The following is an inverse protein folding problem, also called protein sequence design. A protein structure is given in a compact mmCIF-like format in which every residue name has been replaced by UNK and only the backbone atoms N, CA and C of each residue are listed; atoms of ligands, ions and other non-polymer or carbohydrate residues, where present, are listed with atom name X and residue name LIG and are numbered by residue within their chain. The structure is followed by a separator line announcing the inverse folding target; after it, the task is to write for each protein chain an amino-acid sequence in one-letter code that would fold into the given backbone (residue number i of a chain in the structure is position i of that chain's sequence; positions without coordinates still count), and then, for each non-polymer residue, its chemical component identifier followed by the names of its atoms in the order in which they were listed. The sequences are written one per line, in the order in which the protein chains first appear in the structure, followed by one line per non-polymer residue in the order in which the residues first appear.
data_IF_324895064214
#
_entry.id   IF_324895064214
#
_cell.length_a   1.000
_cell.length_b   1.000
_cell.length_c   1.000
_cell.angle_alpha   90.00
_cell.angle_beta   90.00
_cell.angle_gamma   90.00
#
_symmetry.space_group_name_H-M   'P 1'
#
loop_
_entity.id
_entity.type
_entity.pdbx_description
1 polymer ?
#
# COMPACT_ATOMS: atom_id res chain seq x y z
N UNK A 1 37.56 -45.29 -0.76
CA UNK A 1 35.75 -45.02 -1.23
C UNK A 1 35.39 -44.66 0.18
N UNK A 2 34.56 -43.10 -0.58
CA UNK A 2 33.99 -42.57 1.02
C UNK A 2 32.41 -42.55 0.83
N UNK A 3 31.56 -43.22 1.39
CA UNK A 3 29.82 -43.45 1.30
C UNK A 3 29.47 -41.96 1.75
N UNK A 4 29.02 -41.41 0.26
CA UNK A 4 27.74 -40.29 0.97
C UNK A 4 27.05 -40.71 2.15
N UNK A 5 26.32 -40.48 2.58
CA UNK A 5 25.04 -40.44 3.37
C UNK A 5 23.93 -40.44 3.10
N UNK A 6 22.99 -40.70 3.15
CA UNK A 6 21.52 -41.08 2.58
C UNK A 6 20.91 -39.91 2.68
N UNK A 7 19.80 -39.49 1.55
CA UNK A 7 19.04 -37.97 2.00
C UNK A 7 17.76 -38.66 2.45
N UNK A 8 17.02 -38.05 2.93
CA UNK A 8 16.01 -38.25 3.96
C UNK A 8 14.97 -37.70 2.77
N UNK A 9 14.23 -39.11 1.98
CA UNK A 9 12.89 -38.43 0.94
C UNK A 9 12.26 -37.29 1.82
N UNK A 10 12.06 -36.50 1.04
CA UNK A 10 11.25 -34.96 0.87
C UNK A 10 10.55 -35.33 -0.12
N UNK A 11 8.55 -35.48 1.05
CA UNK A 11 7.47 -35.17 0.27
C UNK A 11 7.27 -33.77 -0.74
N UNK A 12 7.36 -33.57 -1.31
CA UNK A 12 7.35 -32.15 -1.86
C UNK A 12 6.36 -31.87 -2.26
N UNK A 13 5.95 -30.97 -1.87
CA UNK A 13 4.77 -29.86 -2.39
C UNK A 13 5.35 -29.09 -3.51
N UNK A 14 4.78 -29.24 -4.55
CA UNK A 14 5.89 -28.70 -5.43
C UNK A 14 5.03 -27.98 -6.36
N UNK A 15 5.06 -26.03 -6.32
CA UNK A 15 4.46 -25.26 -6.64
C UNK A 15 4.72 -25.82 -8.06
N UNK A 16 3.52 -24.98 -9.08
CA UNK A 16 3.35 -24.63 -10.85
C UNK A 16 5.00 -25.01 -11.13
N UNK A 17 6.08 -24.17 -10.51
CA UNK A 17 7.29 -23.96 -11.24
C UNK A 17 8.62 -25.31 -10.66
N UNK A 18 8.31 -26.05 -10.18
CA UNK A 18 9.50 -27.42 -9.81
C UNK A 18 10.62 -26.45 -8.82
N UNK A 19 10.44 -25.67 -8.45
CA UNK A 19 11.56 -25.34 -6.73
C UNK A 19 10.88 -25.58 -5.35
N UNK A 20 11.11 -26.02 -4.88
CA UNK A 20 11.16 -26.30 -3.18
C UNK A 20 11.34 -24.84 -2.67
N UNK A 21 10.82 -23.92 -2.25
CA UNK A 21 10.47 -23.02 -1.26
C UNK A 21 10.73 -23.67 -0.21
N UNK A 22 12.15 -24.00 0.54
CA UNK A 22 12.34 -24.29 1.70
C UNK A 22 12.83 -22.92 2.25
N UNK A 23 11.43 -22.62 3.08
CA UNK A 23 11.96 -21.52 4.32
C UNK A 23 12.68 -21.97 5.40
N UNK A 24 13.77 -21.10 5.26
CA UNK A 24 14.56 -21.30 7.02
C UNK A 24 13.86 -21.62 8.37
N UNK A 25 13.20 -22.33 9.05
CA UNK A 25 12.49 -21.92 9.89
C UNK A 25 13.82 -21.21 11.40
N UNK A 26 14.47 -21.48 10.99
CA UNK A 26 15.68 -21.03 12.09
C UNK A 26 16.81 -19.89 11.64
N UNK A 27 16.71 -18.80 11.72
CA UNK A 27 17.77 -17.40 11.57
C UNK A 27 18.48 -17.54 12.48
N UNK A 28 19.73 -18.07 13.09
CA UNK A 28 20.37 -18.06 13.92
C UNK A 28 20.68 -16.96 14.26
N UNK A 29 21.18 -15.97 15.41
CA UNK A 29 20.77 -14.44 16.27
C UNK A 29 22.68 -14.03 15.52
N UNK A 30 22.00 -13.28 14.41
CA UNK A 30 23.57 -12.37 14.51
C UNK A 30 23.42 -11.24 15.55
N UNK A 31 24.48 -11.27 15.64
CA UNK A 31 24.80 -10.46 17.32
C UNK A 31 24.06 -8.69 16.90
N UNK A 32 23.98 -8.19 17.87
CA UNK A 32 24.32 -6.94 19.00
C UNK A 32 24.31 -5.78 17.99
N UNK A 33 23.07 -5.83 17.36
CA UNK A 33 22.64 -3.87 18.11
C UNK A 33 21.89 -4.10 19.02
N UNK A 34 21.91 -3.11 19.94
CA UNK A 34 21.54 -2.53 21.61
C UNK A 34 19.59 -3.41 21.79
N UNK A 35 19.29 -4.17 22.55
CA UNK A 35 18.65 -4.39 22.54
C UNK A 35 17.08 -3.89 22.67
N UNK A 36 17.00 -4.07 20.60
CA UNK A 36 15.10 -3.50 20.40
C UNK A 36 14.41 -4.47 20.36
N UNK A 37 14.48 -5.17 20.83
CA UNK A 37 13.33 -6.86 21.09
C UNK A 37 13.75 -7.30 19.55
N UNK A 38 13.02 -8.59 19.56
CA UNK A 38 12.40 -9.23 18.26
C UNK A 38 11.94 -8.21 17.49
N UNK A 39 11.86 -8.17 15.75
CA UNK A 39 11.42 -7.56 15.05
C UNK A 39 9.92 -8.83 14.96
N UNK A 40 8.57 -7.85 14.95
CA UNK A 40 7.47 -8.42 14.65
C UNK A 40 7.40 -9.43 13.67
N UNK A 41 6.58 -10.69 13.94
CA UNK A 41 6.96 -12.12 12.65
C UNK A 41 6.14 -11.48 11.72
N UNK A 42 7.23 -11.40 10.17
CA UNK A 42 6.09 -11.56 8.95
C UNK A 42 6.36 -13.33 8.48
N UNK A 43 4.79 -13.78 8.54
CA UNK A 43 4.78 -15.21 8.63
C UNK A 43 4.60 -15.64 7.21
N UNK A 44 4.27 -16.86 6.64
CA UNK A 44 4.22 -17.64 5.43
C UNK A 44 2.75 -16.74 5.06
N UNK A 45 2.18 -16.78 5.78
CA UNK A 45 0.52 -15.60 5.81
C UNK A 45 0.80 -14.52 4.94
N UNK A 46 1.51 -13.76 5.38
CA UNK A 46 2.22 -12.25 4.38
C UNK A 46 2.50 -12.83 2.40
N UNK A 47 3.08 -14.05 2.79
CA UNK A 47 3.62 -14.73 1.62
C UNK A 47 2.13 -15.19 0.65
N UNK A 48 1.34 -15.62 1.21
CA UNK A 48 0.20 -15.68 0.22
C UNK A 48 -0.84 -14.82 0.34
N UNK A 49 -0.40 -13.50 0.66
CA UNK A 49 -1.19 -11.89 0.56
C UNK A 49 -0.87 -11.73 -0.50
N UNK A 50 0.60 -11.67 -0.65
CA UNK A 50 1.50 -11.35 -1.74
C UNK A 50 1.46 -12.46 -3.12
N UNK A 51 1.12 -13.27 -3.34
CA UNK A 51 0.67 -14.14 -4.14
C UNK A 51 -0.82 -14.07 -4.57
N UNK A 52 -1.83 -13.58 -3.89
CA UNK A 52 -3.08 -13.34 -4.01
C UNK A 52 -3.37 -11.93 -4.88
N UNK A 53 -2.16 -10.84 -4.53
CA UNK A 53 -2.07 -9.73 -4.82
C UNK A 53 -1.77 -9.81 -5.69
N UNK A 54 -0.63 -10.45 -6.57
CA UNK A 54 -0.07 -10.78 -7.83
C UNK A 54 -1.27 -11.04 -8.88
N UNK A 55 -1.55 -11.86 -8.88
CA UNK A 55 -2.76 -13.20 -9.22
C UNK A 55 -4.16 -11.99 -9.39
N UNK A 56 -4.44 -11.56 -8.91
CA UNK A 56 -5.63 -10.26 -8.94
C UNK A 56 -5.16 -8.94 -9.52
N UNK A 57 -3.89 -8.83 -9.48
CA UNK A 57 -3.85 -7.00 -10.28
C UNK A 57 -2.60 -7.94 -11.29
N UNK A 58 -3.25 -9.12 -11.96
CA UNK A 58 -2.20 -9.88 -13.25
C UNK A 58 -2.38 -8.86 -14.33
N UNK A 59 -1.44 -8.48 -15.06
CA UNK A 59 -1.49 -7.65 -16.18
C UNK A 59 -2.11 -5.96 -15.83
N UNK A 60 -2.30 -5.64 -14.77
CA UNK A 60 -2.40 -4.07 -14.40
C UNK A 60 -1.24 -3.92 -14.23
N UNK A 61 -1.33 -2.70 -15.05
CA UNK A 61 0.07 -1.28 -14.64
C UNK A 61 -0.59 -0.18 -13.89
N UNK A 62 0.59 0.87 -13.14
CA UNK A 62 0.36 1.89 -13.08
C UNK A 62 -0.20 2.59 -14.31
N UNK A 63 -1.28 3.81 -13.74
CA UNK A 63 -2.36 4.58 -14.62
C UNK A 63 -0.71 5.39 -15.50
N UNK A 64 -0.97 5.90 -16.75
CA UNK A 64 0.03 6.55 -17.32
C UNK A 64 0.94 6.03 -17.62
N UNK A 65 0.95 4.45 -16.76
CA UNK A 65 2.79 3.96 -17.57
C UNK A 65 2.94 2.79 -17.71
N UNK A 66 4.08 2.15 -17.92
CA UNK A 66 4.25 0.26 -18.26
C UNK A 66 4.74 -0.79 -17.08
N UNK A 67 4.16 0.50 -15.51
CA UNK A 67 5.23 -0.42 -14.63
C UNK A 67 4.35 -1.10 -14.05
N UNK A 68 4.38 -2.67 -13.63
CA UNK A 68 3.57 -3.80 -13.08
C UNK A 68 2.96 -3.13 -11.63
N UNK A 69 1.57 -3.30 -11.77
CA UNK A 69 1.21 -2.69 -10.06
C UNK A 69 1.23 -3.05 -8.92
N UNK A 70 2.08 -4.15 -8.97
CA UNK A 70 2.43 -4.82 -7.99
C UNK A 70 3.44 -3.92 -7.09
N UNK A 71 4.78 -3.13 -8.19
CA UNK A 71 5.17 -2.57 -7.63
C UNK A 71 5.20 -1.49 -6.51
N UNK A 72 3.70 -0.47 -6.87
CA UNK A 72 2.79 -0.16 -5.73
C UNK A 72 2.74 -0.83 -4.21
N UNK A 73 2.10 -1.91 -4.86
CA UNK A 73 1.70 -2.39 -3.75
C UNK A 73 2.69 -2.93 -2.69
N UNK A 74 3.87 -3.57 -2.82
CA UNK A 74 5.41 -3.37 -2.59
C UNK A 74 6.09 -2.53 -2.12
N UNK A 75 5.89 -1.29 -2.60
CA UNK A 75 5.93 0.06 -2.33
C UNK A 75 5.36 0.53 -0.98
N UNK A 76 3.71 0.39 -1.01
CA UNK A 76 3.24 0.94 0.05
C UNK A 76 3.08 0.13 1.47
N UNK A 77 3.42 -1.14 0.94
CA UNK A 77 3.60 -2.26 2.30
C UNK A 77 4.73 -2.21 2.94
N UNK A 78 5.97 -1.96 2.33
CA UNK A 78 7.33 -1.47 2.91
C UNK A 78 7.21 -0.63 3.83
N UNK A 79 6.62 0.81 3.01
CA UNK A 79 5.95 1.45 4.26
C UNK A 79 5.21 1.64 5.21
N UNK A 80 4.17 0.60 5.00
CA UNK A 80 3.17 0.47 6.50
C UNK A 80 4.22 -0.27 7.37
N UNK A 81 5.20 -1.46 6.95
CA UNK A 81 5.27 -2.37 7.82
C UNK A 81 7.08 -1.43 8.38
N UNK A 82 6.98 -0.77 8.28
CA UNK A 82 8.28 0.56 9.15
C UNK A 82 7.82 1.22 9.77
N UNK A 83 6.67 1.95 9.33
CA UNK A 83 5.67 2.99 10.29
C UNK A 83 5.15 2.02 11.42
N UNK A 84 4.62 0.69 11.40
CA UNK A 84 3.68 0.02 12.32
C UNK A 84 5.25 -0.95 13.07
N UNK A 85 6.38 -1.49 12.98
CA UNK A 85 7.21 -1.82 13.43
C UNK A 85 7.59 -1.47 14.31
N UNK A 86 7.53 0.37 14.19
CA UNK A 86 8.71 1.09 15.22
C UNK A 86 7.45 2.30 16.17
N UNK A 87 5.82 1.43 16.19
CA UNK A 87 5.51 2.03 16.53
C UNK A 87 4.06 1.41 17.67
N UNK A 88 4.63 1.54 18.76
CA UNK A 88 4.27 0.99 20.24
C UNK A 88 2.55 0.52 20.21
N UNK A 89 1.49 1.42 19.44
CA UNK A 89 0.32 0.98 19.53
C UNK A 89 -0.02 0.03 18.48
N UNK A 90 1.01 -0.24 17.16
CA UNK A 90 0.49 -0.54 16.18
C UNK A 90 1.60 -2.50 15.50
N UNK A 91 2.75 -2.65 16.78
CA UNK A 91 3.68 -3.53 16.90
C UNK A 91 3.44 -4.60 17.09
N UNK A 92 2.19 -4.52 17.27
CA UNK A 92 1.84 -6.23 17.56
C UNK A 92 0.62 -6.54 16.66
N UNK A 93 0.23 -5.64 15.34
CA UNK A 93 -0.81 -5.55 14.48
C UNK A 93 0.10 -5.49 13.14
N UNK A 94 1.41 -5.59 13.39
CA UNK A 94 2.31 -5.52 11.91
C UNK A 94 2.47 -6.05 10.70
N UNK A 95 2.13 -7.84 11.13
CA UNK A 95 1.68 -8.61 9.84
C UNK A 95 0.49 -8.20 9.46
N UNK A 96 -0.58 -7.56 10.25
CA UNK A 96 -2.16 -7.77 10.07
C UNK A 96 -2.32 -6.18 8.64
N UNK A 97 -1.59 -5.27 9.58
CA UNK A 97 -1.30 -4.32 8.59
C UNK A 97 -0.43 -4.40 7.29
N UNK A 98 0.80 -5.06 7.43
CA UNK A 98 1.61 -5.10 6.05
C UNK A 98 0.23 -6.54 4.93
N UNK A 99 -0.50 -7.23 5.25
CA UNK A 99 -1.40 -8.14 4.47
C UNK A 99 -2.15 -6.67 4.34
N UNK A 100 -2.52 -5.77 5.16
CA UNK A 100 -4.09 -4.96 4.36
C UNK A 100 -3.54 -4.27 3.59
N UNK A 101 -2.26 -4.01 3.80
CA UNK A 101 -1.13 -2.80 3.10
C UNK A 101 -1.01 -3.45 1.45
N UNK A 102 -0.84 -4.83 1.61
CA UNK A 102 -0.47 -5.47 -0.01
C UNK A 102 -1.97 -5.78 -0.32
N UNK A 103 -3.14 -5.79 0.08
CA UNK A 103 -4.34 -6.09 -0.41
C UNK A 103 -4.83 -4.75 -0.39
N UNK A 104 -4.84 -3.68 -0.16
CA UNK A 104 -5.80 -2.66 -0.02
C UNK A 104 -6.34 -1.95 -1.02
N UNK A 105 -5.93 -1.82 -2.48
CA UNK A 105 -6.60 -2.08 -3.50
C UNK A 105 -7.16 -3.17 -4.39
N UNK A 106 -6.79 -4.31 -3.49
CA UNK A 106 -7.43 -5.41 -3.96
C UNK A 106 -9.16 -5.61 -4.62
N UNK A 107 -9.82 -5.38 -3.70
CA UNK A 107 -11.49 -4.87 -3.67
C UNK A 107 -11.88 -3.74 -4.58
N UNK A 108 -11.00 -2.63 -4.59
CA UNK A 108 -11.77 -1.35 -5.59
C UNK A 108 -11.04 -1.76 -6.71
N UNK A 109 -10.09 -2.07 -6.97
CA UNK A 109 -9.67 -2.73 -8.60
C UNK A 109 -9.41 -4.03 -9.24
N UNK A 110 -10.15 -4.66 -8.50
CA UNK A 110 -10.45 -6.06 -8.78
C UNK A 110 -11.85 -7.03 -8.47
N UNK A 111 -12.11 -7.89 -8.76
CA UNK A 111 -12.73 -8.99 -8.62
C UNK A 111 -12.60 -9.34 -7.14
N UNK A 112 -12.07 -9.05 -6.52
CA UNK A 112 -12.56 -9.79 -5.17
C UNK A 112 -12.77 -8.88 -4.16
N UNK A 113 -13.67 -9.65 -3.08
CA UNK A 113 -14.37 -9.09 -2.74
C UNK A 113 -14.41 -8.97 -0.77
N UNK A 114 -14.45 -7.99 -0.03
CA UNK A 114 -14.37 -7.87 1.51
C UNK A 114 -14.61 -9.12 2.06
N UNK A 115 -15.75 -9.97 1.41
CA UNK A 115 -15.54 -11.95 1.92
C UNK A 115 -14.21 -12.42 1.46
N UNK A 116 -13.87 -12.30 0.43
CA UNK A 116 -12.87 -13.34 -0.07
C UNK A 116 -11.52 -12.98 0.93
N UNK A 117 -11.26 -11.24 1.59
CA UNK A 117 -10.24 -11.35 1.52
C UNK A 117 -10.49 -11.74 3.55
N UNK A 118 -11.43 -11.68 4.20
CA UNK A 118 -11.85 -12.32 5.69
C UNK A 118 -11.93 -13.71 5.34
N UNK A 119 -12.61 -14.25 4.66
CA UNK A 119 -12.15 -15.70 4.04
C UNK A 119 -10.88 -16.43 3.93
N UNK A 120 -9.43 -15.61 3.49
CA UNK A 120 -8.20 -16.17 3.71
C UNK A 120 -6.67 -15.19 4.73
N UNK A 121 -7.36 -13.93 4.79
CA UNK A 121 -6.39 -13.35 5.73
C UNK A 121 -7.39 -13.11 7.33
N UNK A 122 -8.54 -12.72 7.75
CA UNK A 122 -9.01 -13.11 8.59
C UNK A 122 -10.01 -11.72 8.34
N UNK A 123 -10.60 -11.13 9.41
CA UNK A 123 -11.69 -10.20 10.03
C UNK A 123 -10.91 -8.61 9.73
N UNK A 124 -9.63 -8.89 10.57
CA UNK A 124 -8.87 -7.61 10.76
C UNK A 124 -8.40 -7.42 9.67
N UNK A 125 -7.81 -7.87 8.38
CA UNK A 125 -7.20 -7.43 7.31
C UNK A 125 -8.43 -7.11 6.59
N UNK A 126 -9.31 -7.53 6.68
CA UNK A 126 -10.32 -7.21 5.55
C UNK A 126 -11.19 -6.25 6.29
N UNK A 127 -11.38 -5.65 7.44
CA UNK A 127 -11.48 -4.80 7.94
C UNK A 127 -11.15 -3.72 7.46
N UNK A 128 -9.58 -3.35 7.51
CA UNK A 128 -8.46 -2.01 7.08
C UNK A 128 -8.93 -2.00 5.58
N UNK A 129 -9.05 -3.37 4.66
CA UNK A 129 -8.54 -3.46 3.65
C UNK A 129 -10.20 -2.68 2.72
N UNK A 130 -10.99 -3.02 4.04
CA UNK A 130 -12.29 -2.23 3.07
C UNK A 130 -12.11 -0.67 3.52
N UNK A 131 -11.48 -0.65 4.73
CA UNK A 131 -11.68 1.20 5.29
C UNK A 131 -10.53 1.77 3.83
N UNK A 132 -10.04 1.43 3.55
CA UNK A 132 -8.53 1.78 2.84
C UNK A 132 -9.39 2.13 1.35
N UNK A 133 -10.73 1.26 1.36
CA UNK A 133 -11.48 1.68 -0.29
C UNK A 133 -12.24 2.45 -0.50
N UNK A 134 -11.88 3.68 -1.62
CA UNK A 134 -13.09 4.99 -1.87
C UNK A 134 -14.38 4.29 -2.59
N UNK A 135 -14.58 3.01 -1.81
CA UNK A 135 -16.31 2.89 -2.34
C UNK A 135 -16.95 3.23 -1.52
N UNK A 136 -17.58 4.38 -1.72
CA UNK A 136 -18.92 4.49 -1.48
C UNK A 136 -19.94 3.69 -1.86
N UNK A 137 -19.91 2.62 -1.27
CA UNK A 137 -21.32 1.51 -0.87
C UNK A 137 -21.89 1.70 -2.51
N UNK A 138 -21.77 1.98 -3.48
CA UNK A 138 -22.50 2.06 -4.55
C UNK A 138 -22.50 0.74 -5.38
N UNK A 139 -23.96 0.44 -5.49
CA UNK A 139 -24.19 -0.55 -5.59
C UNK A 139 -23.79 -1.07 -7.45
N UNK A 140 -23.44 -2.36 -7.84
CA UNK A 140 -22.88 -2.80 -9.24
C UNK A 140 -23.77 -1.81 -9.87
N UNK A 141 -23.64 -0.95 -11.05
CA UNK A 141 -24.78 -0.06 -11.97
C UNK A 141 -24.77 1.11 -11.37
N UNK A 142 -24.49 1.40 -10.43
CA UNK A 142 -24.95 3.06 -10.22
C UNK A 142 -23.71 3.49 -10.83
N UNK A 143 -24.27 5.33 -11.11
CA UNK A 143 -23.20 6.11 -11.62
C UNK A 143 -22.63 6.60 -10.13
N UNK A 144 -20.88 6.36 -10.19
CA UNK A 144 -20.42 6.63 -9.09
C UNK A 144 -20.64 8.25 -8.88
N UNK A 145 -20.24 8.72 -7.34
CA UNK A 145 -20.74 10.01 -7.12
C UNK A 145 -19.09 10.85 -7.81
N UNK A 146 -19.71 12.55 -8.25
CA UNK A 146 -18.57 13.16 -8.62
C UNK A 146 -17.18 12.73 -7.44
N UNK A 147 -15.97 13.12 -8.64
CA UNK A 147 -14.74 12.90 -8.06
C UNK A 147 -14.42 13.27 -6.44
N UNK A 148 -15.26 14.70 -6.48
CA UNK A 148 -14.83 15.66 -5.28
C UNK A 148 -15.74 15.13 -4.07
N UNK A 149 -16.92 14.76 -4.41
CA UNK A 149 -17.86 14.32 -3.40
C UNK A 149 -17.09 12.48 -2.91
N UNK A 150 -16.91 12.13 -3.95
CA UNK A 150 -15.92 10.68 -3.24
C UNK A 150 -14.85 10.98 -2.20
N UNK A 151 -14.11 11.78 -2.87
CA UNK A 151 -12.63 12.72 -2.22
C UNK A 151 -13.09 13.07 -0.88
N UNK A 152 -13.75 13.79 -0.82
CA UNK A 152 -14.42 14.63 0.41
C UNK A 152 -14.68 13.18 1.20
N UNK A 153 -15.75 12.25 0.98
CA UNK A 153 -16.12 11.25 1.85
C UNK A 153 -15.47 10.72 2.36
N UNK A 154 -13.89 10.31 1.35
CA UNK A 154 -13.20 9.45 1.91
C UNK A 154 -12.03 10.02 2.87
N UNK A 155 -11.97 11.33 3.18
CA UNK A 155 -11.35 12.57 3.89
C UNK A 155 -11.99 12.70 5.24
N UNK A 156 -13.25 12.62 5.34
CA UNK A 156 -14.33 12.53 6.44
C UNK A 156 -13.97 11.01 6.91
N UNK A 157 -14.41 10.11 6.55
CA UNK A 157 -13.98 8.76 6.86
C UNK A 157 -12.61 8.60 7.48
N UNK A 158 -11.37 8.60 6.80
CA UNK A 158 -10.41 9.08 7.38
C UNK A 158 -9.95 9.74 8.93
N UNK A 159 -11.09 10.88 8.63
CA UNK A 159 -11.02 11.50 10.51
C UNK A 159 -11.45 11.29 11.43
N UNK A 160 -12.21 10.01 11.53
CA UNK A 160 -12.95 8.92 12.53
C UNK A 160 -11.90 7.34 12.12
N UNK A 161 -11.36 7.17 11.28
CA UNK A 161 -10.35 5.55 10.85
C UNK A 161 -9.51 5.63 12.33
N UNK A 162 -9.36 4.32 12.86
CA UNK A 162 -8.37 3.93 13.55
C UNK A 162 -7.11 3.74 13.28
N UNK A 163 -5.97 3.76 14.48
CA UNK A 163 -4.76 3.76 13.76
C UNK A 163 -3.64 2.67 12.74
N UNK A 164 -4.79 1.68 12.67
CA UNK A 164 -4.50 0.56 11.76
C UNK A 164 -4.43 0.85 10.09
N UNK A 165 -5.88 1.68 9.98
CA UNK A 165 -6.85 2.24 8.62
C UNK A 165 -6.18 3.36 8.84
N UNK A 166 -5.19 4.00 8.95
CA UNK A 166 -4.38 5.13 9.11
C UNK A 166 -2.91 4.96 8.17
N UNK A 167 -2.43 4.04 9.37
CA UNK A 167 -0.88 3.77 8.85
C UNK A 167 -1.02 3.19 7.22
N UNK A 168 -1.66 2.24 7.04
CA UNK A 168 -1.91 1.31 5.36
C UNK A 168 -2.49 2.76 4.69
N UNK A 169 -3.50 4.08 4.62
CA UNK A 169 -3.95 4.38 3.91
C UNK A 169 -2.66 5.86 4.13
N UNK A 170 -2.07 5.94 5.27
CA UNK A 170 -0.61 7.04 4.74
C UNK A 170 0.36 6.46 3.97
N UNK A 171 0.39 5.44 4.28
CA UNK A 171 1.71 4.42 3.15
C UNK A 171 1.34 4.69 2.06
N UNK A 172 -0.18 4.23 1.30
CA UNK A 172 -0.74 4.82 -0.25
C UNK A 172 -0.38 6.04 -0.92
N UNK A 173 -1.23 7.03 0.52
CA UNK A 173 -0.58 8.34 -0.19
C UNK A 173 0.61 9.09 0.05
N UNK A 174 1.29 8.57 0.84
CA UNK A 174 2.92 8.60 0.43
C UNK A 174 3.64 8.47 -0.78
N UNK A 175 2.99 7.52 -0.77
CA UNK A 175 3.77 6.39 -2.10
C UNK A 175 3.07 6.83 -3.37
N UNK A 176 1.94 7.26 -3.59
CA UNK A 176 1.37 8.27 -4.66
C UNK A 176 1.50 9.63 -4.87
N UNK A 177 1.37 10.42 -4.11
CA UNK A 177 1.75 11.82 -4.25
C UNK A 177 3.30 12.16 -4.50
N UNK A 178 4.02 10.96 -3.71
CA UNK A 178 5.69 10.94 -4.21
C UNK A 178 5.86 10.93 -5.86
N UNK A 179 4.98 9.49 -6.02
CA UNK A 179 4.84 9.20 -7.80
C UNK A 179 4.28 10.26 -8.81
N UNK A 180 3.34 11.17 -8.00
CA UNK A 180 3.09 12.46 -8.43
C UNK A 180 3.83 13.24 -9.05
N UNK A 181 4.34 13.44 -7.76
CA UNK A 181 5.51 14.52 -7.98
C UNK A 181 6.58 14.48 -8.61
N UNK A 182 6.89 13.32 -8.62
CA UNK A 182 8.15 12.60 -9.73
C UNK A 182 7.97 12.85 -10.70
N UNK A 183 6.67 12.02 -11.33
CA UNK A 183 6.32 11.97 -13.06
C UNK A 183 5.77 13.42 -13.39
N UNK A 184 4.92 14.14 -12.74
CA UNK A 184 4.62 15.56 -12.56
C UNK A 184 6.33 16.45 -13.07
N UNK A 185 6.80 16.22 -12.29
CA UNK A 185 8.45 17.26 -12.76
C UNK A 185 8.68 16.85 -14.15
N UNK A 186 9.04 15.90 -14.02
CA UNK A 186 9.48 14.83 -15.59
C UNK A 186 8.89 15.58 -16.48
N UNK A 187 7.67 15.04 -16.80
CA UNK A 187 6.60 15.42 -17.75
C UNK A 187 6.62 16.98 -17.96
N UNK A 188 7.29 18.26 -16.70
CA UNK A 188 7.29 19.61 -16.72
C UNK A 188 8.24 19.65 -18.22
N UNK A 189 10.06 19.14 -17.49
CA UNK A 189 10.93 18.90 -17.88
C UNK A 189 11.06 18.44 -19.29
N UNK A 190 9.96 17.53 -19.40
CA UNK A 190 10.21 17.38 -21.23
C UNK A 190 8.75 18.14 -22.38
N UNK A 191 8.20 19.35 -21.64
CA UNK A 191 7.14 20.00 -22.36
C UNK A 191 5.98 19.13 -22.39
N UNK A 192 5.51 18.11 -21.46
CA UNK A 192 4.38 17.14 -21.74
C UNK A 192 3.47 17.98 -20.67
N UNK A 193 1.99 17.44 -20.95
CA UNK A 193 0.82 17.40 -20.29
C UNK A 193 0.37 16.64 -19.29
N UNK A 194 1.78 16.21 -17.74
CA UNK A 194 1.29 15.24 -17.06
C UNK A 194 -0.38 15.18 -16.77
N UNK A 195 -1.41 16.14 -16.63
CA UNK A 195 -2.75 16.11 -15.51
C UNK A 195 -3.45 15.72 -16.66
N UNK A 196 -3.92 15.40 -17.76
CA UNK A 196 -4.49 14.88 -18.32
C UNK A 196 -4.57 13.98 -18.50
N UNK A 197 -4.25 12.68 -17.22
CA UNK A 197 -4.13 11.32 -16.94
C UNK A 197 -4.70 11.25 -15.90
N UNK A 198 -5.47 11.86 -15.69
CA UNK A 198 -6.50 12.41 -14.30
C UNK A 198 -7.71 12.95 -14.57
N UNK A 199 -8.43 12.43 -13.91
CA UNK A 199 -10.06 12.74 -14.17
C UNK A 199 -10.37 13.88 -13.18
N UNK A 200 -9.24 14.64 -12.28
CA UNK A 200 -9.13 15.96 -11.34
C UNK A 200 -7.79 16.52 -12.16
N UNK A 201 -7.92 17.45 -12.30
CA UNK A 201 -7.07 18.92 -12.42
C UNK A 201 -5.93 19.26 -11.31
N UNK A 202 -4.68 20.12 -12.03
CA UNK A 202 -3.96 20.13 -10.67
C UNK A 202 -4.16 20.60 -9.41
N UNK A 203 -5.22 21.63 -9.40
CA UNK A 203 -5.69 22.41 -8.06
C UNK A 203 -6.79 20.96 -7.54
N UNK A 204 -7.38 20.60 -7.91
CA UNK A 204 -8.28 19.82 -7.10
C UNK A 204 -6.94 18.76 -6.82
N UNK A 205 -6.10 18.00 -7.48
CA UNK A 205 -5.28 17.31 -7.04
C UNK A 205 -4.23 17.70 -5.64
N UNK A 206 -3.73 19.10 -6.03
CA UNK A 206 -3.35 19.85 -4.68
C UNK A 206 -4.13 19.72 -3.79
N UNK A 207 -5.42 20.74 -3.83
CA UNK A 207 -6.45 20.64 -2.52
C UNK A 207 -6.79 18.88 -1.98
N UNK A 208 -7.06 17.78 -2.61
CA UNK A 208 -7.18 16.77 -1.82
C UNK A 208 -5.49 16.57 -1.10
N UNK A 209 -4.90 16.78 -1.77
CA UNK A 209 -3.45 15.94 -0.97
C UNK A 209 -3.25 16.77 0.17
N UNK A 210 -3.59 18.29 0.04
CA UNK A 210 -3.82 18.85 1.08
C UNK A 210 -4.25 18.36 2.26
N UNK A 211 -5.79 18.20 1.95
CA UNK A 211 -6.43 17.64 3.00
C UNK A 211 -6.64 16.97 3.60
N UNK A 212 -5.68 15.55 2.84
CA UNK A 212 -4.68 14.24 3.68
C UNK A 212 -4.05 14.56 4.00
N UNK A 213 -3.12 15.47 3.90
CA UNK A 213 -1.68 16.05 4.92
C UNK A 213 -2.16 16.65 6.20
N UNK A 214 -3.22 17.45 5.83
CA UNK A 214 -4.07 17.83 7.66
C UNK A 214 -4.60 16.87 8.45
N UNK A 215 -5.10 16.11 7.67
CA UNK A 215 -6.26 14.88 8.75
C UNK A 215 -4.71 13.90 9.27
N UNK A 216 -3.84 13.63 8.18
CA UNK A 216 -2.80 13.11 8.90
C UNK A 216 -1.93 13.52 10.15
N UNK A 217 -1.86 14.68 9.91
CA UNK A 217 -1.20 15.68 10.86
C UNK A 217 -1.28 15.21 12.16
N UNK A 218 -2.83 15.27 12.17
CA UNK A 218 -3.57 15.34 13.46
C UNK A 218 -3.81 14.02 13.67
N UNK A 219 -4.32 12.84 12.98
CA UNK A 219 -4.92 12.10 13.29
C UNK A 219 -3.61 10.99 13.90
N UNK A 220 -2.20 10.85 12.78
CA UNK A 220 -1.38 10.53 13.29
C UNK A 220 0.19 10.91 12.86
N UNK A 221 0.10 12.08 13.82
CA UNK A 221 1.41 12.68 13.66
C UNK A 221 2.49 12.07 13.76
N UNK A 222 3.85 12.41 13.13
CA UNK A 222 4.89 12.09 13.22
C UNK A 222 5.86 12.25 11.61
N UNK A 223 7.32 11.14 11.66
CA UNK A 223 8.14 11.30 10.34
C UNK A 223 7.00 11.11 9.04
N UNK A 224 6.11 9.80 9.14
CA UNK A 224 5.91 9.60 8.26
C UNK A 224 4.51 10.85 7.34
N UNK A 225 4.07 11.55 8.71
CA UNK A 225 2.94 12.34 8.28
C UNK A 225 3.94 13.52 7.71
N UNK A 226 5.01 13.94 8.24
CA UNK A 226 5.32 14.91 7.89
C UNK A 226 6.62 14.95 6.87
N UNK A 227 7.01 13.68 6.19
CA UNK A 227 7.08 13.14 4.83
C UNK A 227 6.20 13.23 3.87
N UNK A 228 4.67 13.37 4.26
CA UNK A 228 3.93 13.72 3.23
C UNK A 228 3.34 14.81 2.92
N UNK A 229 3.68 15.77 4.04
CA UNK A 229 3.47 17.43 4.09
C UNK A 229 4.48 17.73 3.39
N UNK A 230 5.87 17.52 3.23
CA UNK A 230 6.71 18.22 2.43
C UNK A 230 6.58 17.69 1.05
N UNK A 231 6.35 15.97 0.53
CA UNK A 231 5.45 15.91 -0.50
C UNK A 231 4.71 16.54 -1.48
N UNK A 232 3.82 17.08 -0.39
CA UNK A 232 2.45 17.76 -0.84
C UNK A 232 2.52 19.18 -1.30
N UNK A 233 3.90 19.80 -0.33
CA UNK A 233 4.09 21.13 -0.49
C UNK A 233 4.88 21.02 -2.04
N UNK A 234 5.38 19.94 -2.42
CA UNK A 234 6.02 20.27 -3.77
C UNK A 234 4.90 20.08 -4.81
N UNK A 235 4.10 19.25 -4.42
CA UNK A 235 2.73 19.08 -5.63
C UNK A 235 2.34 20.03 -5.83
N UNK A 236 1.85 21.01 -4.64
CA UNK A 236 1.22 22.53 -4.84
C UNK A 236 2.06 23.49 -5.58
N UNK A 237 3.71 23.67 -5.52
CA UNK A 237 4.27 24.08 -6.44
C UNK A 237 4.50 23.82 -8.04
N UNK A 238 4.59 22.34 -7.98
CA UNK A 238 4.06 21.75 -9.35
C UNK A 238 2.90 22.03 -9.95
N UNK A 239 2.13 21.75 -9.86
CA UNK A 239 0.70 22.17 -10.08
C UNK A 239 0.39 23.98 -10.11
N UNK A 240 1.31 24.76 -9.34
CA UNK A 240 0.94 26.07 -9.98
C UNK A 240 1.55 26.66 -10.75
N UNK A 241 3.19 26.07 -11.21
CA UNK A 241 4.06 25.79 -12.54
C UNK A 241 3.12 25.78 -13.70
N UNK A 242 2.27 24.54 -13.76
CA UNK A 242 1.56 24.07 -14.80
C UNK A 242 0.23 24.68 -15.51
N UNK A 243 -0.16 25.64 -14.61
CA UNK A 243 -1.49 26.36 -14.78
C UNK A 243 -1.40 27.34 -16.27
N UNK A 244 0.28 27.53 -16.19
CA UNK A 244 0.50 28.46 -17.24
C UNK A 244 0.62 27.81 -18.50
N UNK A 245 1.02 26.55 -18.61
CA UNK A 245 1.03 25.96 -20.19
C UNK A 245 -0.07 25.33 -20.65
#
# INVERSE_FOLDING_TARGET
MIRCPDRPRMSADVGRYGYPIVWPDEVGETGAVGDLGKPPPVSRRFGDAVLFARSMHAGQARKGTQIPYISHLLAVTALAIEDAATDDLLRDQTEAIAIAAMLHDVVEDTRATVVDVAGRFGDEVARIVAACSDTTGSMPGEEKPPWSCRKQAYIDHLAEADQATLCVSLADKRHNARCIVEDAAAALLAGGDFWSRFNAGPDQQAWYYDELARVFSVRRPGPAADELCGTVARLRELATLTRHQ
#
